data_IF_889408410111
#
_entry.id   IF_889408410111
#
_cell.length_a   1.000
_cell.length_b   1.000
_cell.length_c   1.000
_cell.angle_alpha   90.00
_cell.angle_beta   90.00
_cell.angle_gamma   90.00
#
_symmetry.space_group_name_H-M   'P 1'
#
loop_
_entity.id
_entity.type
_entity.pdbx_description
1 polymer ?
#
# COMPACT_ATOMS: atom_id res chain seq x y z
N UNK A 1 18.50 -30.99 14.72
CA UNK A 1 17.57 -32.27 14.95
C UNK A 1 18.11 -34.10 15.37
N UNK A 2 18.63 -34.31 14.72
CA UNK A 2 19.87 -35.72 14.48
C UNK A 2 20.69 -35.54 15.74
N UNK A 3 21.61 -34.89 16.02
CA UNK A 3 22.30 -34.86 16.73
C UNK A 3 21.38 -34.93 18.43
N UNK A 4 20.48 -33.98 18.34
CA UNK A 4 20.05 -34.26 20.00
C UNK A 4 18.92 -34.99 19.93
N UNK A 5 18.37 -35.83 18.97
CA UNK A 5 17.53 -36.96 19.34
C UNK A 5 18.75 -38.19 19.45
N UNK A 6 19.64 -38.41 18.45
CA UNK A 6 20.82 -39.19 19.52
C UNK A 6 21.49 -39.03 21.16
N UNK A 7 21.42 -37.56 21.24
CA UNK A 7 21.94 -37.09 22.84
C UNK A 7 20.68 -37.88 23.67
N UNK A 8 19.38 -37.85 23.65
CA UNK A 8 18.07 -38.37 23.79
C UNK A 8 18.24 -39.45 24.31
N UNK A 9 18.55 -40.25 23.00
CA UNK A 9 18.63 -41.83 22.92
C UNK A 9 19.86 -42.64 23.95
N UNK A 10 21.04 -41.69 23.65
CA UNK A 10 21.87 -41.57 24.72
C UNK A 10 22.23 -41.95 26.34
N UNK A 11 20.94 -40.60 26.44
CA UNK A 11 20.30 -41.00 28.22
C UNK A 11 19.55 -41.81 28.09
N UNK A 12 18.46 -42.34 27.84
CA UNK A 12 17.33 -43.02 27.50
C UNK A 12 18.51 -44.29 27.67
N UNK A 13 19.22 -44.72 27.37
CA UNK A 13 20.17 -46.10 27.07
C UNK A 13 21.43 -46.43 28.02
N UNK A 14 21.43 -44.85 28.87
CA UNK A 14 22.30 -45.01 30.23
C UNK A 14 21.25 -45.07 31.28
N UNK A 15 20.22 -44.65 31.17
CA UNK A 15 18.89 -45.11 32.33
C UNK A 15 18.57 -46.35 32.35
N UNK A 16 18.45 -47.50 31.27
CA UNK A 16 18.13 -48.79 30.88
C UNK A 16 19.39 -49.52 31.43
N UNK A 17 20.85 -49.09 31.40
CA UNK A 17 21.99 -49.67 31.98
C UNK A 17 21.99 -49.66 33.15
N UNK A 18 21.83 -48.52 33.97
CA UNK A 18 21.58 -48.25 35.81
C UNK A 18 20.43 -49.17 35.78
N UNK A 19 20.16 -49.78 35.76
CA UNK A 19 19.02 -50.79 36.31
C UNK A 19 19.56 -52.44 36.60
N UNK A 20 20.72 -52.34 35.55
CA UNK A 20 21.62 -53.67 35.70
C UNK A 20 22.85 -53.68 37.00
N UNK A 21 23.02 -52.64 37.72
CA UNK A 21 24.34 -52.15 38.25
C UNK A 21 23.69 -51.50 39.90
N UNK A 22 24.43 -51.89 40.40
CA UNK A 22 24.03 -52.00 42.33
C UNK A 22 25.10 -50.80 42.70
N UNK A 23 24.77 -50.24 44.51
CA UNK A 23 25.73 -48.91 44.84
C UNK A 23 25.33 -47.57 44.31
N UNK A 24 26.57 -47.07 44.30
CA UNK A 24 26.92 -45.62 44.12
C UNK A 24 27.36 -45.57 42.49
N UNK A 25 27.60 -46.64 41.53
CA UNK A 25 27.30 -46.58 40.02
C UNK A 25 26.03 -46.25 39.70
N UNK A 26 25.05 -47.11 40.40
CA UNK A 26 23.40 -46.65 39.76
C UNK A 26 23.16 -45.04 39.67
N UNK A 27 23.17 -44.63 40.70
CA UNK A 27 23.45 -42.78 41.09
C UNK A 27 23.89 -42.35 40.28
N UNK A 28 25.37 -43.02 39.95
CA UNK A 28 26.00 -41.95 38.83
C UNK A 28 25.29 -42.06 37.55
N UNK A 29 24.91 -42.86 37.09
CA UNK A 29 24.38 -43.02 35.70
C UNK A 29 23.19 -42.95 35.78
N UNK A 30 22.09 -42.75 36.64
CA UNK A 30 20.84 -41.97 36.70
C UNK A 30 21.40 -40.33 36.34
N UNK A 31 21.83 -39.89 37.25
CA UNK A 31 22.21 -38.60 37.53
C UNK A 31 22.56 -38.15 35.70
N UNK A 32 23.78 -39.17 35.22
CA UNK A 32 23.99 -38.82 33.58
C UNK A 32 23.21 -38.49 32.92
N UNK A 33 22.26 -39.97 32.88
CA UNK A 33 21.26 -40.14 31.95
C UNK A 33 19.93 -38.84 32.13
N UNK A 34 19.72 -38.25 33.36
CA UNK A 34 18.93 -37.58 33.78
C UNK A 34 19.46 -35.54 33.00
N UNK A 35 20.81 -35.61 33.21
CA UNK A 35 21.41 -34.76 32.98
C UNK A 35 22.01 -34.44 31.51
N UNK A 36 21.92 -35.66 30.64
CA UNK A 36 21.59 -35.56 29.29
C UNK A 36 20.46 -35.33 28.57
N UNK A 37 19.19 -36.39 29.63
CA UNK A 37 18.14 -35.87 28.97
C UNK A 37 17.01 -34.11 29.12
N UNK A 38 17.53 -33.99 30.19
CA UNK A 38 17.42 -32.41 30.90
C UNK A 38 17.98 -31.37 29.86
N UNK A 39 19.43 -31.78 29.47
CA UNK A 39 19.76 -30.33 28.52
C UNK A 39 19.21 -30.42 27.34
N UNK A 40 18.95 -31.78 26.79
CA UNK A 40 18.30 -32.24 25.38
C UNK A 40 16.90 -31.62 25.55
N UNK A 41 16.12 -31.70 25.93
CA UNK A 41 15.14 -30.95 26.35
C UNK A 41 15.10 -29.59 26.41
N UNK A 42 16.08 -29.13 27.02
CA UNK A 42 15.80 -27.79 27.20
C UNK A 42 16.23 -27.06 25.35
N UNK A 43 17.46 -27.32 25.28
CA UNK A 43 17.10 -26.77 23.73
C UNK A 43 16.57 -27.56 22.27
N UNK A 44 15.72 -28.17 22.74
CA UNK A 44 14.91 -28.22 22.19
C UNK A 44 14.17 -27.68 21.94
N UNK A 45 13.38 -27.13 23.35
CA UNK A 45 12.34 -26.74 23.83
C UNK A 45 12.86 -25.24 23.47
N UNK A 46 14.05 -24.38 23.76
CA UNK A 46 14.57 -23.38 23.20
C UNK A 46 14.54 -23.48 21.75
N UNK A 47 14.84 -24.28 20.90
CA UNK A 47 14.91 -24.01 19.34
C UNK A 47 12.90 -24.23 19.05
N UNK A 48 12.70 -24.65 19.56
CA UNK A 48 10.81 -24.49 19.30
C UNK A 48 10.66 -23.55 19.43
N UNK A 49 10.76 -22.48 20.81
CA UNK A 49 10.20 -21.17 21.28
C UNK A 49 11.20 -20.37 20.32
N UNK A 50 12.20 -20.31 19.76
CA UNK A 50 13.31 -19.60 19.19
C UNK A 50 12.04 -19.59 17.51
N UNK A 51 12.33 -20.89 16.85
CA UNK A 51 11.39 -20.68 15.78
C UNK A 51 10.08 -20.04 15.45
N UNK A 52 9.08 -20.31 16.58
CA UNK A 52 7.67 -19.56 16.86
C UNK A 52 8.15 -18.48 16.72
N UNK A 53 8.99 -17.74 17.81
CA UNK A 53 9.39 -16.69 17.94
C UNK A 53 9.46 -15.66 16.46
N UNK A 54 10.56 -16.12 15.58
CA UNK A 54 11.11 -16.19 14.61
C UNK A 54 9.92 -15.97 13.81
N UNK A 55 9.23 -17.21 13.54
CA UNK A 55 7.66 -17.11 13.06
C UNK A 55 7.33 -15.94 13.27
N UNK A 56 6.86 -15.66 14.29
CA UNK A 56 5.93 -14.41 14.23
C UNK A 56 6.59 -13.19 13.94
N UNK A 57 7.70 -12.81 14.35
CA UNK A 57 9.01 -11.92 14.07
C UNK A 57 8.64 -11.45 12.36
N UNK A 58 9.14 -12.62 11.46
CA UNK A 58 8.92 -12.41 10.07
C UNK A 58 7.34 -12.22 9.17
N UNK A 59 6.36 -12.58 9.93
CA UNK A 59 4.66 -12.45 9.99
C UNK A 59 4.53 -11.14 9.96
N UNK A 60 4.94 -10.22 11.30
CA UNK A 60 4.69 -9.10 11.50
C UNK A 60 5.79 -8.26 10.82
N UNK A 61 6.87 -8.57 10.90
CA UNK A 61 7.87 -7.49 9.08
C UNK A 61 6.97 -7.79 7.99
N UNK A 62 6.57 -8.51 7.50
CA UNK A 62 5.63 -9.06 6.39
C UNK A 62 4.33 -8.08 6.05
N UNK A 63 3.85 -8.18 7.38
CA UNK A 63 2.40 -7.42 7.49
C UNK A 63 2.39 -6.03 7.48
N UNK A 64 3.41 -5.52 8.12
CA UNK A 64 4.07 -4.22 8.08
C UNK A 64 4.44 -3.44 7.22
N UNK A 65 5.61 -4.68 5.99
CA UNK A 65 5.62 -3.80 4.64
C UNK A 65 4.43 -3.96 3.87
N UNK A 66 3.96 -4.97 4.08
CA UNK A 66 2.65 -4.72 2.70
C UNK A 66 1.45 -3.35 3.40
N UNK A 67 1.50 -3.08 4.54
CA UNK A 67 0.59 -2.32 4.81
C UNK A 67 1.04 -1.10 4.71
N UNK A 68 2.18 -0.81 4.21
CA UNK A 68 2.78 0.30 3.63
C UNK A 68 2.75 0.67 1.93
N UNK A 69 3.05 -0.65 1.65
CA UNK A 69 2.34 -0.63 0.31
C UNK A 69 1.14 -0.50 -0.25
N UNK A 70 0.64 -1.07 0.70
CA UNK A 70 -1.28 -1.25 0.48
C UNK A 70 -1.96 0.43 0.98
N UNK A 71 -1.41 0.74 1.50
CA UNK A 71 -1.31 2.70 1.63
C UNK A 71 -0.97 3.28 0.50
N UNK A 72 0.00 3.06 -0.03
CA UNK A 72 0.25 4.03 -1.37
C UNK A 72 -0.54 3.17 -2.83
N UNK A 73 -0.78 1.87 -2.70
CA UNK A 73 -1.38 1.44 -3.82
C UNK A 73 -2.91 2.16 -3.62
N UNK A 74 -3.49 1.90 -2.42
CA UNK A 74 -4.55 2.76 -2.41
C UNK A 74 -5.30 4.35 -2.47
N UNK A 75 -3.72 5.09 -2.36
CA UNK A 75 -3.21 5.97 -2.57
C UNK A 75 -3.48 6.37 -4.01
N UNK A 76 -2.70 5.41 -4.91
CA UNK A 76 -2.61 5.33 -6.52
C UNK A 76 -4.31 5.33 -7.01
N UNK A 77 -4.97 4.24 -6.34
CA UNK A 77 -6.04 3.72 -6.42
C UNK A 77 -7.30 4.48 -6.86
N UNK A 78 -6.85 5.84 -5.79
CA UNK A 78 -7.67 7.12 -5.81
C UNK A 78 -7.76 8.33 -5.92
N UNK A 79 -6.37 8.26 -6.60
CA UNK A 79 -6.04 9.11 -7.39
C UNK A 79 -6.38 8.65 -8.88
N UNK A 80 -6.30 7.31 -9.32
CA UNK A 80 -7.14 7.18 -10.99
C UNK A 80 -8.39 7.26 -10.81
N UNK A 81 -9.10 7.09 -9.58
CA UNK A 81 -10.32 7.00 -9.71
C UNK A 81 -10.87 8.42 -9.68
N UNK A 82 -9.90 9.68 -10.22
CA UNK A 82 -10.24 11.02 -9.73
C UNK A 82 -10.15 10.98 -11.59
N UNK A 83 -9.28 10.47 -12.01
CA UNK A 83 -9.34 10.39 -14.00
C UNK A 83 -10.63 9.90 -14.37
N UNK A 84 -11.80 9.23 -13.57
CA UNK A 84 -12.73 8.45 -13.94
C UNK A 84 -13.98 9.26 -13.85
N UNK A 85 -14.28 9.06 -12.58
CA UNK A 85 -15.48 10.36 -11.92
C UNK A 85 -15.01 11.78 -11.74
N UNK A 86 -16.10 12.00 -12.10
CA UNK A 86 -16.37 13.44 -11.61
C UNK A 86 -16.10 13.71 -9.88
N UNK A 87 -15.79 14.80 -9.46
CA UNK A 87 -15.45 14.57 -8.05
C UNK A 87 -16.75 15.23 -7.37
N UNK A 88 -17.97 15.13 -8.12
CA UNK A 88 -18.97 15.05 -6.77
C UNK A 88 -19.74 13.73 -6.86
N UNK A 89 -19.17 12.83 -7.47
CA UNK A 89 -19.58 11.82 -7.72
C UNK A 89 -18.42 10.36 -7.10
N UNK A 90 -17.13 10.95 -6.40
CA UNK A 90 -16.52 10.14 -6.33
C UNK A 90 -16.33 9.49 -4.91
N UNK A 91 -16.45 8.14 -4.78
CA UNK A 91 -16.76 7.40 -3.56
C UNK A 91 -15.63 6.40 -3.51
N UNK A 92 -15.91 6.68 -2.11
CA UNK A 92 -14.51 5.66 -1.84
C UNK A 92 -14.63 4.44 -0.93
N UNK A 93 -15.50 4.38 -0.87
CA UNK A 93 -16.53 2.84 -0.39
C UNK A 93 -15.63 1.74 -0.84
N UNK A 94 -15.19 1.08 -0.22
CA UNK A 94 -14.57 -0.42 -0.76
C UNK A 94 -15.56 -1.08 -1.65
N UNK A 95 -16.69 -0.86 -2.03
CA UNK A 95 -17.44 -1.43 -3.13
C UNK A 95 -17.08 -0.42 -3.97
N UNK A 96 -16.96 0.44 -4.18
CA UNK A 96 -16.48 1.45 -5.57
C UNK A 96 -15.39 1.34 -5.77
N UNK A 97 -14.30 0.76 -4.79
CA UNK A 97 -12.75 0.39 -5.06
C UNK A 97 -12.99 -0.95 -5.94
N UNK A 98 -13.27 -1.92 -4.92
CA UNK A 98 -13.60 -3.17 -6.11
C UNK A 98 -14.30 -3.08 -7.02
N UNK A 99 -15.23 -2.16 -7.47
CA UNK A 99 -15.94 -2.28 -9.09
C UNK A 99 -14.85 -1.35 -9.82
N UNK A 100 -13.98 -0.64 -9.46
CA UNK A 100 -13.36 0.11 -10.30
C UNK A 100 -12.02 -0.61 -10.60
N UNK A 101 -11.52 -1.34 -9.45
CA UNK A 101 -10.60 -2.38 -9.72
C UNK A 101 -10.90 -3.24 -10.71
N UNK A 102 -12.15 -4.01 -10.82
CA UNK A 102 -12.54 -4.45 -11.87
C UNK A 102 -12.88 -3.95 -13.55
N UNK A 103 -12.82 -2.70 -13.38
CA UNK A 103 -13.08 -1.79 -14.38
C UNK A 103 -12.17 -2.53 -15.95
N UNK A 104 -13.68 -2.54 -17.20
CA UNK A 104 -12.35 -2.87 -18.36
C UNK A 104 -11.57 -1.49 -19.10
N UNK A 105 -11.00 -2.13 -20.11
CA UNK A 105 -10.32 -0.72 -20.95
C UNK A 105 -11.06 -0.50 -21.62
N UNK A 106 -12.34 -1.17 -22.15
CA UNK A 106 -12.94 -0.22 -22.92
C UNK A 106 -14.29 0.67 -22.03
N UNK A 107 -14.58 0.16 -21.03
CA UNK A 107 -15.27 1.37 -20.08
C UNK A 107 -14.01 2.02 -19.59
N UNK A 108 -12.65 2.35 -19.17
CA UNK A 108 -11.83 3.30 -18.92
C UNK A 108 -11.74 4.26 -20.33
N UNK A 109 -11.78 3.67 -21.53
CA UNK A 109 -11.79 4.68 -22.70
C UNK A 109 -13.52 5.54 -22.79
N UNK A 110 -14.24 4.61 -22.26
CA UNK A 110 -15.54 5.51 -22.73
C UNK A 110 -15.63 6.46 -21.86
N UNK A 111 -15.17 6.49 -20.35
CA UNK A 111 -15.19 7.55 -19.39
C UNK A 111 -13.95 8.68 -19.71
N UNK A 112 -12.78 8.20 -20.15
CA UNK A 112 -11.43 9.49 -20.38
C UNK A 112 -12.24 10.27 -21.63
N UNK A 113 -13.56 9.71 -22.78
CA UNK A 113 -14.00 10.23 -23.69
C UNK A 113 -15.06 10.96 -23.25
N UNK A 114 -15.38 10.47 -22.58
CA UNK A 114 -17.02 11.32 -21.92
C UNK A 114 -17.08 12.59 -20.96
N UNK A 115 -15.98 12.23 -20.17
CA UNK A 115 -15.80 13.12 -19.36
C UNK A 115 -14.88 14.18 -19.33
N UNK A 116 -15.21 15.02 -18.48
CA UNK A 116 -14.86 16.70 -18.35
C UNK A 116 -13.85 16.54 -17.22
N UNK A 117 -12.68 17.14 -16.78
CA UNK A 117 -11.90 17.08 -15.54
C UNK A 117 -11.78 18.41 -15.46
N UNK A 118 -11.27 18.11 -13.98
CA UNK A 118 -10.37 19.67 -13.57
C UNK A 118 -8.89 19.50 -13.69
N UNK A 119 -8.42 20.54 -13.83
CA UNK A 119 -6.85 20.96 -14.40
C UNK A 119 -6.57 20.10 -12.40
N UNK A 120 -6.74 20.18 -11.26
CA UNK A 120 -6.41 19.95 -10.31
C UNK A 120 -6.64 18.26 -9.88
N UNK A 121 -7.39 17.79 -11.08
CA UNK A 121 -7.21 16.53 -10.89
C UNK A 121 -6.85 15.62 -11.88
N UNK A 122 -6.13 16.43 -12.89
CA UNK A 122 -5.41 15.56 -14.06
C UNK A 122 -4.12 15.90 -14.25
N UNK A 123 -3.43 17.05 -13.56
CA UNK A 123 -2.08 18.04 -13.41
C UNK A 123 -0.97 17.51 -12.14
N UNK A 124 -2.02 16.01 -11.78
CA UNK A 124 -1.20 15.73 -10.21
C UNK A 124 0.27 15.03 -10.98
N UNK A 125 1.30 15.36 -9.77
CA UNK A 125 2.35 14.50 -9.91
C UNK A 125 2.07 12.82 -9.35
N UNK A 126 2.78 11.61 -9.48
CA UNK A 126 3.17 10.50 -8.92
C UNK A 126 4.21 10.13 -8.32
N UNK A 127 5.15 11.57 -8.16
CA UNK A 127 6.58 10.79 -7.36
C UNK A 127 6.43 11.13 -5.97
N UNK A 128 5.30 11.44 -5.17
CA UNK A 128 5.11 11.21 -3.57
C UNK A 128 4.69 9.43 -3.45
N UNK A 129 4.04 8.43 -4.78
CA UNK A 129 3.81 7.40 -4.35
C UNK A 129 5.63 6.76 -4.86
N UNK A 130 6.00 6.91 -5.98
CA UNK A 130 6.98 6.58 -6.63
C UNK A 130 8.11 6.51 -5.48
N UNK A 131 8.52 7.46 -4.76
CA UNK A 131 9.50 7.41 -4.09
C UNK A 131 8.92 6.84 -2.95
N UNK A 132 7.71 6.99 -2.26
CA UNK A 132 7.71 5.83 -1.37
C UNK A 132 7.73 4.52 -1.62
N UNK A 133 7.28 3.93 -2.64
CA UNK A 133 7.44 2.89 -3.31
C UNK A 133 8.90 2.04 -3.27
N UNK A 134 9.38 2.94 -3.69
CA UNK A 134 11.07 3.23 -3.39
C UNK A 134 11.68 2.98 -2.49
N UNK A 135 11.28 3.56 -1.68
CA UNK A 135 11.60 3.88 -0.09
C UNK A 135 11.39 2.63 0.56
N UNK A 136 10.52 1.31 -0.18
CA UNK A 136 9.93 0.05 0.91
C UNK A 136 10.96 -0.36 0.01
N UNK A 137 11.37 -0.42 -1.17
CA UNK A 137 11.90 -1.71 -1.60
C UNK A 137 13.43 -1.42 -1.40
N UNK A 138 14.14 -0.44 -1.01
CA UNK A 138 15.58 -0.02 -0.37
C UNK A 138 15.63 -0.58 0.73
N UNK A 139 14.62 -0.74 1.75
CA UNK A 139 14.65 -1.16 3.01
C UNK A 139 14.70 -2.96 3.04
N UNK A 140 16.33 -3.54 3.80
CA UNK A 140 16.37 -4.94 3.48
C UNK A 140 15.53 -5.43 4.44
N UNK A 141 14.94 -5.21 5.69
CA UNK A 141 14.53 -5.64 6.83
C UNK A 141 12.89 -6.03 6.19
N UNK A 142 12.58 -5.30 5.54
CA UNK A 142 10.85 -5.20 4.39
C UNK A 142 11.55 -6.26 3.49
N UNK A 143 12.22 -6.04 2.10
CA UNK A 143 12.18 -7.27 1.06
C UNK A 143 12.90 -8.22 1.49
N UNK A 144 14.07 -8.92 2.57
CA UNK A 144 13.75 -9.69 2.78
C UNK A 144 12.82 -10.91 3.36
N UNK A 145 11.95 -10.50 3.60
CA UNK A 145 10.73 -10.87 3.65
C UNK A 145 9.08 -10.97 2.78
N UNK A 146 9.68 -10.53 1.84
CA UNK A 146 9.05 -10.64 0.22
C UNK A 146 9.49 -11.64 -0.56
N UNK A 147 8.55 -12.29 -1.17
CA UNK A 147 8.83 -13.44 -2.38
C UNK A 147 9.24 -12.46 -3.38
N UNK A 148 10.00 -13.14 -4.21
CA UNK A 148 10.82 -12.55 -5.43
C UNK A 148 9.18 -12.11 -6.44
N UNK A 149 7.90 -12.88 -6.61
CA UNK A 149 6.61 -12.21 -7.26
C UNK A 149 6.06 -11.35 -7.04
N UNK A 150 6.45 -10.64 -5.35
CA UNK A 150 5.30 -9.97 -4.72
C UNK A 150 6.72 -8.82 -4.99
N UNK A 151 8.46 -8.84 -5.45
CA UNK A 151 9.03 -7.93 -5.28
C UNK A 151 9.17 -6.88 -6.72
N UNK A 152 8.94 -8.58 -7.75
CA UNK A 152 8.24 -7.97 -8.90
C UNK A 152 7.34 -7.35 -9.10
N UNK A 153 6.03 -7.33 -8.52
CA UNK A 153 4.66 -6.79 -8.42
C UNK A 153 4.82 -5.03 -8.06
N UNK A 154 5.55 -5.01 -7.06
CA UNK A 154 5.65 -3.71 -6.80
C UNK A 154 6.54 -2.70 -7.53
N UNK A 155 7.85 -3.54 -8.21
CA UNK A 155 8.67 -2.93 -9.36
C UNK A 155 7.58 -2.57 -10.53
N UNK A 156 7.22 -3.38 -10.81
CA UNK A 156 5.83 -3.22 -11.70
C UNK A 156 4.86 -2.08 -11.59
N UNK A 157 4.46 -2.23 -10.58
CA UNK A 157 3.42 -0.76 -10.01
C UNK A 157 4.25 0.23 -10.09
N UNK A 158 5.73 0.76 -9.74
CA UNK A 158 6.71 1.47 -10.05
C UNK A 158 6.91 2.05 -11.42
N UNK A 159 6.72 0.60 -12.33
CA UNK A 159 7.10 0.80 -13.81
C UNK A 159 5.49 1.82 -14.64
N UNK A 160 4.66 1.20 -14.53
CA UNK A 160 3.29 1.61 -14.58
C UNK A 160 3.05 3.06 -14.08
N UNK A 161 3.87 3.61 -13.12
CA UNK A 161 3.04 4.96 -12.84
C UNK A 161 4.14 5.75 -13.25
N UNK A 162 5.37 5.58 -14.04
CA UNK A 162 5.61 6.16 -14.66
C UNK A 162 5.02 6.16 -16.20
N UNK A 163 5.27 5.09 -16.99
CA UNK A 163 4.21 4.64 -17.84
C UNK A 163 3.01 5.95 -18.06
N UNK A 164 1.90 6.23 -17.18
CA UNK A 164 0.98 7.03 -16.94
C UNK A 164 1.10 8.38 -16.68
N UNK A 165 2.59 8.76 -15.74
CA UNK A 165 2.68 9.93 -15.70
C UNK A 165 3.23 10.77 -17.27
N UNK A 166 4.38 9.97 -17.75
CA UNK A 166 5.21 10.25 -19.23
C UNK A 166 3.64 10.48 -19.99
N UNK A 167 2.88 9.80 -20.08
CA UNK A 167 1.43 10.01 -21.12
C UNK A 167 1.04 10.68 -21.10
N UNK A 168 0.73 11.86 -18.93
CA UNK A 168 -0.14 12.77 -19.54
C UNK A 168 1.22 13.82 -19.56
N UNK A 169 1.96 13.77 -19.76
CA UNK A 169 2.89 14.86 -20.73
C UNK A 169 3.03 14.85 -22.07
N UNK A 170 2.35 14.35 -22.82
CA UNK A 170 1.98 14.57 -24.41
C UNK A 170 0.92 15.71 -24.58
N UNK A 171 1.27 16.31 -25.42
CA UNK A 171 1.37 17.49 -26.09
C UNK A 171 0.23 17.12 -26.53
N UNK A 172 -0.91 18.52 -26.03
CA UNK A 172 -2.80 18.03 -26.45
C UNK A 172 -3.20 17.09 -25.88
N UNK A 173 -2.44 16.19 -24.99
CA UNK A 173 -3.58 14.90 -24.40
C UNK A 173 -4.58 15.20 -23.36
N UNK A 174 -4.62 17.00 -22.90
CA UNK A 174 -5.75 17.35 -22.56
C UNK A 174 -5.84 18.94 -23.09
N UNK A 175 -6.97 18.75 -23.54
CA UNK A 175 -7.53 20.11 -24.59
C UNK A 175 -8.51 20.92 -23.30
N UNK A 176 -8.10 22.34 -23.34
CA UNK A 176 -9.43 23.03 -22.62
C UNK A 176 -10.77 23.06 -23.10
N UNK A 177 -12.08 22.53 -22.05
CA UNK A 177 -13.10 22.64 -22.71
C UNK A 177 -13.30 24.11 -22.18
N UNK A 178 -14.58 24.56 -22.82
CA UNK A 178 -15.50 26.03 -22.27
C UNK A 178 -16.38 26.05 -21.55
N UNK A 179 -16.29 24.60 -20.82
CA UNK A 179 -17.66 24.75 -19.44
C UNK A 179 -16.76 25.91 -18.52
N UNK A 180 -17.85 26.31 -17.92
CA UNK A 180 -17.90 27.87 -17.39
C UNK A 180 -16.75 27.31 -15.99
N UNK A 181 -15.88 28.19 -16.03
CA UNK A 181 -14.61 28.15 -14.66
C UNK A 181 -15.43 28.33 -13.80
N UNK A 182 -15.11 27.43 -12.53
CA UNK A 182 -15.64 26.24 -11.21
C UNK A 182 -14.86 27.28 -10.05
N UNK A 183 -14.12 28.63 -10.60
CA UNK A 183 -13.42 29.54 -9.23
C UNK A 183 -14.56 30.14 -8.72
N UNK A 184 -16.06 29.67 -8.46
CA UNK A 184 -16.94 30.39 -7.85
C UNK A 184 -17.57 29.31 -6.68
N UNK A 185 -16.70 28.17 -6.92
CA UNK A 185 -17.54 27.18 -5.88
C UNK A 185 -16.00 26.41 -5.57
N UNK A 186 -15.28 26.81 -6.16
CA UNK A 186 -13.32 25.97 -5.30
C UNK A 186 -12.61 26.66 -5.23
N UNK A 187 -11.45 26.84 -4.19
CA UNK A 187 -10.46 27.68 -4.02
C UNK A 187 -9.20 26.42 -4.13
N UNK A 188 -8.37 27.27 -4.23
CA UNK A 188 -6.92 26.15 -4.04
C UNK A 188 -5.67 27.04 -3.42
N UNK A 189 -5.50 26.71 -2.72
CA UNK A 189 -4.37 27.17 -1.44
C UNK A 189 -3.20 26.53 -1.37
N UNK A 190 -2.13 27.28 -1.98
CA UNK A 190 -0.79 26.75 -1.49
C UNK A 190 -0.82 26.10 0.38
N UNK A 191 0.32 25.01 0.38
CA UNK A 191 0.41 24.06 1.47
C UNK A 191 1.32 25.06 2.28
N UNK A 192 2.11 26.17 1.58
CA UNK A 192 3.26 26.85 2.52
C UNK A 192 2.51 28.18 3.00
N UNK A 193 1.41 28.61 2.32
CA UNK A 193 0.06 29.55 2.87
C UNK A 193 0.13 28.82 4.29
N UNK A 194 -0.47 27.67 4.66
CA UNK A 194 -0.70 27.09 5.36
C UNK A 194 0.51 26.99 6.30
N UNK A 195 1.10 25.88 6.06
CA UNK A 195 2.31 25.74 6.95
C UNK A 195 3.84 26.02 6.59
N UNK A 196 4.71 27.27 6.39
CA UNK A 196 5.51 28.08 5.67
C UNK A 196 6.87 26.92 5.98
N UNK A 197 6.71 26.38 7.39
CA UNK A 197 8.03 25.03 7.30
C UNK A 197 7.81 24.24 6.69
N UNK A 198 6.79 23.74 5.90
CA UNK A 198 6.52 22.63 4.78
C UNK A 198 7.31 22.50 3.62
N UNK A 199 8.53 21.95 4.44
CA UNK A 199 9.76 21.75 3.25
C UNK A 199 9.54 20.25 2.38
N UNK A 200 8.85 19.50 2.80
CA UNK A 200 8.87 18.04 1.83
C UNK A 200 7.98 18.29 0.99
N UNK A 201 6.60 18.75 0.80
CA UNK A 201 5.83 19.04 -0.43
C UNK A 201 5.47 20.81 -0.74
N UNK A 202 6.62 21.32 -1.15
CA UNK A 202 6.13 22.24 -1.60
C UNK A 202 5.06 23.09 -2.19
N UNK A 203 5.30 21.73 -3.79
CA UNK A 203 3.82 22.32 -4.50
C UNK A 203 2.54 21.27 -4.12
N UNK A 204 2.36 21.28 -2.69
CA UNK A 204 0.95 20.86 -2.55
C UNK A 204 0.26 22.24 -2.36
N UNK A 205 -0.82 21.61 -2.62
CA UNK A 205 -2.12 22.82 -2.64
C UNK A 205 -3.30 22.23 -1.98
N UNK A 206 -3.99 23.12 -1.43
CA UNK A 206 -5.58 22.37 -0.41
C UNK A 206 -6.67 22.80 -1.89
N UNK A 207 -7.20 21.86 -2.04
CA UNK A 207 -8.34 22.08 -2.69
C UNK A 207 -9.64 22.15 -1.89
N UNK A 208 -9.96 23.43 -1.71
CA UNK A 208 -11.17 23.88 -0.68
C UNK A 208 -12.86 24.13 -1.74
N UNK A 209 -13.59 23.39 -1.25
CA UNK A 209 -14.73 23.14 -1.79
C UNK A 209 -15.72 24.91 -0.57
N UNK A 210 -16.51 25.43 -1.37
CA UNK A 210 -17.09 26.97 -0.71
C UNK A 210 -18.59 25.89 -0.29
N UNK A 211 -19.00 25.73 1.55
CA UNK A 211 -19.77 25.68 1.77
C UNK A 211 -20.83 26.98 2.05
N UNK A 212 -20.37 27.79 2.88
CA UNK A 212 -21.33 28.80 3.31
C UNK A 212 -20.49 30.12 4.01
N UNK A 213 -20.87 31.30 3.68
CA UNK A 213 -19.93 32.88 4.58
C UNK A 213 -18.48 32.14 5.20
N UNK A 214 -17.87 32.15 4.06
CA UNK A 214 -16.78 32.30 4.23
C UNK A 214 -16.44 30.75 4.57
N UNK A 215 -16.94 29.38 5.05
CA UNK A 215 -16.49 28.54 5.51
C UNK A 215 -15.97 27.55 4.29
N UNK A 216 -14.53 27.05 4.17
CA UNK A 216 -13.83 26.21 3.30
C UNK A 216 -13.95 25.03 3.84
N UNK A 217 -14.49 23.55 3.11
CA UNK A 217 -14.26 22.55 3.69
C UNK A 217 -12.99 21.71 2.29
N UNK A 218 -12.03 21.23 3.19
CA UNK A 218 -11.07 20.77 2.37
C UNK A 218 -11.62 19.43 1.71
N UNK A 219 -11.81 19.18 0.26
CA UNK A 219 -11.80 18.08 -0.68
C UNK A 219 -10.78 17.06 -0.80
N UNK A 220 -9.36 18.06 -0.97
CA UNK A 220 -8.05 17.32 -1.65
C UNK A 220 -7.19 17.69 -1.41
N UNK A 221 -6.10 17.46 -2.04
CA UNK A 221 -4.52 18.15 -1.13
C UNK A 221 -3.45 17.64 -2.18
N UNK A 222 -3.82 18.04 -3.52
CA UNK A 222 -2.69 17.54 -4.81
C UNK A 222 -1.53 18.44 -4.87
N UNK A 223 -0.30 17.30 -5.12
CA UNK A 223 0.97 17.87 -5.75
C UNK A 223 0.66 18.68 -7.02
N UNK A 224 0.51 19.48 -7.24
CA UNK A 224 0.57 20.09 -8.62
C UNK A 224 2.38 21.21 -8.97
N UNK A 225 2.57 20.84 -10.05
CA UNK A 225 3.98 21.69 -10.78
C UNK A 225 3.15 22.88 -10.64
N UNK A 226 3.98 23.76 -10.07
CA UNK A 226 3.83 25.33 -9.81
C UNK A 226 3.10 26.05 -11.23
N UNK A 227 3.99 25.28 -12.80
CA UNK A 227 3.33 26.29 -13.86
C UNK A 227 1.91 25.33 -14.21
N UNK A 228 1.23 24.78 -13.55
CA UNK A 228 -0.27 24.49 -13.63
C UNK A 228 -1.12 24.69 -12.85
N UNK A 229 -0.80 25.94 -12.06
CA UNK A 229 -1.57 26.43 -10.87
C UNK A 229 -2.67 27.18 -11.40
N UNK A 230 -2.54 28.05 -12.28
CA UNK A 230 -3.23 28.82 -12.91
C UNK A 230 -4.04 27.79 -13.89
N UNK A 231 -4.06 26.90 -14.04
CA UNK A 231 -4.75 26.04 -14.87
C UNK A 231 -5.37 24.92 -14.17
N UNK A 232 -5.04 24.69 -12.74
CA UNK A 232 -5.79 23.84 -12.15
C UNK A 232 -7.31 23.44 -12.11
N UNK A 233 -7.89 25.34 -11.74
CA UNK A 233 -8.96 25.08 -11.79
C UNK A 233 -10.00 25.68 -13.27
N UNK A 234 -9.74 25.18 -14.36
CA UNK A 234 -10.08 25.17 -15.41
C UNK A 234 -10.44 23.73 -15.95
N UNK A 235 -11.64 23.37 -16.64
CA UNK A 235 -11.70 22.19 -17.11
C UNK A 235 -11.04 21.54 -18.43
N UNK A 236 -11.17 20.51 -18.82
CA UNK A 236 -10.21 19.64 -19.44
C UNK A 236 -11.18 18.43 -20.32
N UNK A 237 -11.04 18.49 -21.50
CA UNK A 237 -11.45 16.98 -22.58
C UNK A 237 -10.06 16.75 -22.57
N UNK A 238 -10.03 14.77 -22.36
CA UNK A 238 -9.59 14.42 -23.95
C UNK A 238 -9.53 14.46 -24.97
N UNK A 239 -8.03 14.33 -25.32
CA UNK A 239 -8.18 14.49 -27.03
C UNK A 239 -8.67 13.18 -27.46
N UNK A 240 -9.77 13.21 -28.28
CA UNK A 240 -9.98 11.85 -28.49
C UNK A 240 -9.51 11.19 -29.25
N UNK A 241 -8.32 11.33 -30.08
CA UNK A 241 -7.08 10.67 -30.76
C UNK A 241 -6.02 10.01 -29.89
N UNK A 242 -5.97 10.50 -28.63
CA UNK A 242 -4.68 10.43 -27.56
C UNK A 242 -5.72 9.24 -26.80
N UNK A 243 -7.10 9.09 -26.29
CA UNK A 243 -8.08 8.49 -25.20
C UNK A 243 -7.17 7.07 -24.94
N UNK A 244 -6.67 6.10 -26.12
CA UNK A 244 -6.56 4.98 -25.58
C UNK A 244 -4.44 5.36 -25.17
N UNK A 245 -4.08 5.84 -25.45
CA UNK A 245 -2.60 6.30 -25.03
C UNK A 245 -2.73 6.45 -23.86
N UNK A 246 -4.02 7.20 -23.09
CA UNK A 246 -3.94 7.69 -21.60
C UNK A 246 -4.58 6.09 -20.74
N UNK A 247 -5.39 5.61 -21.71
CA UNK A 247 -6.32 4.48 -20.87
C UNK A 247 -5.56 3.00 -21.10
N UNK A 248 -4.87 2.42 -21.93
CA UNK A 248 -4.19 1.43 -21.57
C UNK A 248 -2.82 1.97 -20.65
N UNK A 249 -2.09 2.48 -20.02
CA UNK A 249 -1.41 2.54 -19.11
C UNK A 249 -2.14 2.57 -17.94
N UNK A 250 -3.62 3.42 -17.71
CA UNK A 250 -3.71 3.06 -16.64
C UNK A 250 -5.06 2.31 -16.40
N UNK A 251 -5.46 1.09 -17.07
CA UNK A 251 -5.76 -0.11 -17.22
C UNK A 251 -4.68 -1.16 -16.72
N UNK A 252 -3.85 -0.75 -17.42
CA UNK A 252 -1.83 -2.33 -17.16
C UNK A 252 -1.80 -1.45 -15.34
N UNK A 253 -2.07 -0.39 -15.37
CA UNK A 253 -1.43 0.04 -14.02
C UNK A 253 -2.75 -0.63 -12.80
N UNK A 254 -3.90 -0.75 -12.76
CA UNK A 254 -5.08 -1.75 -12.33
C UNK A 254 -5.18 -3.39 -12.25
N UNK A 255 -4.50 -3.37 -13.74
CA UNK A 255 -3.70 -5.17 -13.42
C UNK A 255 -2.39 -5.15 -12.41
N UNK A 256 -1.72 -4.43 -12.78
CA UNK A 256 -0.76 -4.66 -11.53
C UNK A 256 -0.97 -4.70 -10.18
N UNK A 257 -1.89 -3.55 -9.79
CA UNK A 257 -2.67 -3.43 -8.47
C UNK A 257 -3.59 -4.64 -8.14
N UNK A 258 -4.11 -5.27 -8.78
CA UNK A 258 -5.05 -6.49 -9.02
C UNK A 258 -3.67 -7.90 -8.97
N UNK A 259 -2.53 -7.78 -9.50
CA UNK A 259 -1.75 -9.02 -9.46
C UNK A 259 -1.66 -8.44 -7.59
N UNK A 260 -0.58 -7.69 -7.11
CA UNK A 260 -0.49 -7.27 -5.97
C UNK A 260 -1.37 -8.05 -4.39
N UNK A 261 -2.49 -7.70 -5.10
CA UNK A 261 -3.52 -7.62 -4.15
C UNK A 261 -3.50 -9.53 -4.16
N UNK A 262 -3.45 -10.31 -5.15
CA UNK A 262 -3.51 -11.37 -6.00
C UNK A 262 -2.04 -12.90 -4.82
N UNK A 263 -1.08 -11.55 -5.15
CA UNK A 263 -0.10 -12.06 -4.44
C UNK A 263 0.31 -12.21 -2.72
N UNK A 264 -0.94 -11.46 -2.55
CA UNK A 264 -0.62 -10.84 -0.77
C UNK A 264 -2.03 -10.88 0.14
N UNK A 265 -3.03 -12.05 -0.55
CA UNK A 265 -4.33 -12.20 0.45
C UNK A 265 -5.37 -11.72 -0.06
N UNK A 266 -5.69 -11.14 -1.37
CA UNK A 266 -6.75 -10.05 -1.88
C UNK A 266 -7.11 -9.07 -1.46
N UNK A 267 -6.98 -8.66 -0.31
CA UNK A 267 -7.21 -7.98 0.65
C UNK A 267 -6.18 -6.44 0.82
N UNK A 268 -6.98 -5.22 1.02
CA UNK A 268 -5.83 -4.21 1.91
C UNK A 268 -5.85 -4.33 2.95
N UNK A 269 -4.30 -3.92 3.70
CA UNK A 269 -4.10 -4.13 4.72
C UNK A 269 -4.34 -2.38 5.53
N UNK A 270 -5.10 -1.71 6.11
CA UNK A 270 -5.23 -0.66 6.40
C UNK A 270 -5.13 -0.36 7.81
N UNK A 271 -4.33 0.66 8.20
CA UNK A 271 -4.20 0.65 9.82
C UNK A 271 -5.43 2.09 9.65
N UNK A 272 -6.29 1.82 10.45
CA UNK A 272 -7.37 2.19 11.08
C UNK A 272 -6.93 3.68 11.42
N UNK A 273 -5.59 3.15 12.39
CA UNK A 273 -5.33 5.04 13.74
C UNK A 273 -5.57 6.05 12.52
N UNK A 274 -4.90 5.78 11.40
CA UNK A 274 -4.81 6.81 10.32
C UNK A 274 -5.74 7.30 8.96
N UNK A 275 -6.70 6.56 9.50
CA UNK A 275 -8.34 6.49 8.67
C UNK A 275 -9.16 6.49 9.43
N UNK A 276 -9.63 8.21 9.71
CA UNK A 276 -11.29 7.64 10.83
C UNK A 276 -12.33 7.32 9.81
N UNK A 277 -12.74 5.96 10.20
CA UNK A 277 -13.80 5.70 10.04
C UNK A 277 -15.35 6.48 10.18
N UNK A 278 -15.88 6.89 9.63
CA UNK A 278 -17.20 7.83 9.47
C UNK A 278 -18.29 6.98 9.99
N UNK A 279 -18.23 6.55 11.45
CA UNK A 279 -19.78 5.84 11.67
C UNK A 279 -20.49 6.94 11.55
N UNK A 280 -21.28 6.02 10.70
CA UNK A 280 -22.76 6.69 9.99
C UNK A 280 -23.74 6.07 11.50
N UNK A 281 -23.75 6.49 12.13
CA UNK A 281 -25.30 6.55 13.02
C UNK A 281 -26.30 7.12 12.48
N UNK A 282 -27.36 6.23 11.68
CA UNK A 282 -28.28 6.74 11.13
C UNK A 282 -29.02 6.77 12.81
N UNK A 283 -29.25 8.06 12.94
CA UNK A 283 -30.35 8.65 13.80
C UNK A 283 -32.04 8.20 12.96
N UNK A 284 -32.09 7.30 13.45
CA UNK A 284 -33.67 6.96 13.28
C UNK A 284 -34.57 8.15 14.28
N UNK A 285 -35.19 8.72 13.85
CA UNK A 285 -35.84 9.88 14.24
C UNK A 285 -37.28 9.81 13.34
#
# INVERSE_FOLDING_TARGET
>A
MLPYFVSFLTGIFIYCLSKYVNGNIRDLLINISASLIAITAILISYELIKSVSNRKLNQEIFEYGKMQIDREVLGIVYQLMKFFYPLEELDYSQSSVSKFLSISLKDINKLLETNTFFGFQIFRTWEAYESNLENILKNPLITEKFENDQIIAVIELLKRLRDVSDVQKIENIFLPSEDKDVKNKYRLVRGSEVNKENKNYPDRFLLLRRVKDDKYQVLDFPDIPKYHEAEALKTYKINRSLVSHLGVPMYQLTENINLWLKLTGYEFLIDTKMFKMKTITRNIS
#
